data_IF_482845646049
#
_entry.id   IF_482845646049
#
_cell.length_a   1.000
_cell.length_b   1.000
_cell.length_c   1.000
_cell.angle_alpha   90.00
_cell.angle_beta   90.00
_cell.angle_gamma   90.00
#
_symmetry.space_group_name_H-M   'P 1'
#
loop_
_entity.id
_entity.type
_entity.pdbx_description
1 polymer ?
#
# COMPACT_ATOMS: atom_id res chain seq x y z
N UNK A 1 -25.95 9.10 25.38
CA UNK A 1 -26.11 8.17 24.44
C UNK A 1 -24.73 7.48 24.67
N UNK A 2 -24.76 5.97 24.66
CA UNK A 2 -23.18 5.33 24.86
C UNK A 2 -22.97 5.22 23.39
N UNK A 3 -21.34 5.24 22.81
CA UNK A 3 -20.65 4.60 21.80
C UNK A 3 -20.18 3.45 21.53
N UNK A 4 -20.34 2.84 20.63
CA UNK A 4 -19.74 1.72 19.84
C UNK A 4 -19.11 2.25 19.07
N UNK A 5 -17.72 2.23 19.04
CA UNK A 5 -16.70 2.08 17.50
C UNK A 5 -16.83 0.91 16.96
N UNK A 6 -17.33 0.29 15.71
CA UNK A 6 -16.22 -0.40 14.83
C UNK A 6 -16.14 -0.28 13.69
N UNK A 7 -15.02 -0.79 13.82
CA UNK A 7 -13.75 -0.56 12.69
C UNK A 7 -13.90 -1.44 11.27
N UNK A 8 -13.93 -1.30 9.86
CA UNK A 8 -14.66 -1.87 9.30
C UNK A 8 -13.77 -1.92 8.25
N UNK A 9 -13.06 -2.76 7.48
CA UNK A 9 -12.71 -2.73 5.89
C UNK A 9 -13.16 -1.60 4.52
N UNK A 10 -12.30 -1.20 4.30
CA UNK A 10 -12.03 0.06 3.56
C UNK A 10 -13.12 -0.36 2.30
N UNK A 11 -13.23 -1.46 1.58
CA UNK A 11 -13.78 -2.13 0.49
C UNK A 11 -15.42 -2.90 1.39
N UNK A 12 -15.80 -2.37 2.00
CA UNK A 12 -17.04 -2.97 2.67
C UNK A 12 -18.08 -2.37 1.93
N UNK A 13 -19.07 -3.09 1.73
CA UNK A 13 -20.65 -2.93 0.93
C UNK A 13 -20.95 -2.50 2.56
N UNK A 14 -21.06 -1.19 2.67
CA UNK A 14 -21.74 0.04 3.83
C UNK A 14 -23.61 -0.76 4.05
N UNK A 15 -24.01 -1.03 2.81
CA UNK A 15 -25.24 -1.03 2.61
C UNK A 15 -26.05 -2.29 2.85
N UNK A 16 -26.95 -2.68 3.80
CA UNK A 16 -27.00 -4.21 3.81
C UNK A 16 -26.69 -4.98 5.18
N UNK A 17 -25.34 -4.34 5.75
CA UNK A 17 -25.18 -4.87 6.58
C UNK A 17 -25.91 -5.41 7.89
N UNK A 18 -25.65 -6.70 8.53
CA UNK A 18 -26.56 -7.52 9.33
C UNK A 18 -25.88 -7.63 10.63
N UNK A 19 -26.30 -6.84 11.33
CA UNK A 19 -25.22 -6.78 13.03
C UNK A 19 -25.92 -7.78 13.59
N UNK A 20 -25.18 -9.04 14.67
CA UNK A 20 -25.42 -9.36 15.32
C UNK A 20 -25.26 -8.92 16.30
N UNK A 21 -26.48 -8.49 17.79
CA UNK A 21 -26.61 -7.85 18.98
C UNK A 21 -27.03 -9.16 20.39
N UNK A 22 -26.04 -9.09 21.00
CA UNK A 22 -26.45 -9.74 21.88
C UNK A 22 -27.09 -8.82 22.88
N UNK A 23 -27.93 -9.40 23.70
CA UNK A 23 -28.48 -8.48 24.84
C UNK A 23 -28.53 -9.44 26.26
N UNK A 24 -28.44 -8.52 27.37
CA UNK A 24 -29.29 -9.14 28.51
C UNK A 24 -30.62 -9.78 28.31
N UNK A 25 -31.01 -10.78 29.33
CA UNK A 25 -32.23 -11.43 29.42
C UNK A 25 -33.66 -10.16 29.46
N UNK A 26 -34.10 -10.51 29.21
CA UNK A 26 -35.85 -9.36 29.11
C UNK A 26 -35.01 -7.96 28.90
N UNK A 27 -34.31 -7.62 27.64
CA UNK A 27 -34.24 -6.65 27.01
C UNK A 27 -34.44 -6.74 25.21
N UNK A 28 -35.22 -5.74 24.74
CA UNK A 28 -35.28 -5.89 23.31
C UNK A 28 -34.61 -4.50 22.57
N UNK A 29 -34.06 -4.90 21.43
CA UNK A 29 -32.91 -3.85 20.51
C UNK A 29 -34.08 -3.15 19.31
N UNK A 30 -34.24 -2.28 18.99
CA UNK A 30 -34.47 -1.59 17.65
C UNK A 30 -33.60 -0.71 17.31
N UNK A 31 -33.14 -0.96 16.11
CA UNK A 31 -33.72 -2.21 14.87
C UNK A 31 -33.08 -3.22 15.47
N UNK A 32 -33.68 -3.95 15.18
CA UNK A 32 -33.55 -5.79 15.55
C UNK A 32 -32.15 -6.26 15.31
N UNK A 33 -31.30 -7.34 15.78
CA UNK A 33 -30.64 -7.91 15.49
C UNK A 33 -30.66 -8.77 14.50
N UNK A 34 -29.53 -8.81 13.48
CA UNK A 34 -29.87 -9.37 11.93
C UNK A 34 -30.42 -8.33 10.95
N UNK A 35 -31.23 -7.14 11.58
CA UNK A 35 -31.97 -6.73 10.24
C UNK A 35 -31.02 -5.95 9.20
N UNK A 36 -31.07 -6.04 8.24
CA UNK A 36 -29.99 -5.32 7.22
C UNK A 36 -30.47 -3.90 7.33
N UNK A 37 -29.14 -3.05 7.14
CA UNK A 37 -29.15 -1.55 8.02
C UNK A 37 -28.19 -1.32 6.82
N UNK A 38 -28.37 0.43 6.75
CA UNK A 38 -27.33 0.97 5.88
C UNK A 38 -26.41 1.94 6.93
N UNK A 39 -25.09 1.27 6.82
CA UNK A 39 -23.98 1.80 7.30
C UNK A 39 -22.97 3.41 6.38
N UNK A 40 -24.05 3.73 5.62
CA UNK A 40 -22.90 4.92 4.94
C UNK A 40 -23.19 6.13 5.53
N UNK A 41 -23.91 6.00 6.21
CA UNK A 41 -23.97 7.80 7.48
C UNK A 41 -22.56 7.02 8.59
N UNK A 42 -22.26 7.89 8.84
CA UNK A 42 -20.97 8.25 9.96
C UNK A 42 -21.40 7.29 11.10
N UNK A 43 -22.86 7.64 11.41
CA UNK A 43 -23.29 6.70 12.64
C UNK A 43 -24.71 6.26 12.54
N UNK A 44 -24.88 4.99 13.53
CA UNK A 44 -26.27 4.50 13.11
C UNK A 44 -26.63 4.50 14.99
N UNK A 45 -27.78 4.41 15.07
CA UNK A 45 -28.03 4.42 16.48
C UNK A 45 -29.16 3.18 16.83
N UNK A 46 -29.20 2.50 17.86
CA UNK A 46 -29.82 1.39 18.26
C UNK A 46 -30.67 1.77 19.81
N UNK A 47 -31.88 1.89 19.73
CA UNK A 47 -32.66 2.04 21.21
C UNK A 47 -32.57 1.07 21.47
N UNK A 48 -32.12 0.36 23.04
CA UNK A 48 -32.19 -0.82 23.87
C UNK A 48 -33.46 -0.37 24.70
N UNK A 49 -34.42 -0.90 25.18
CA UNK A 49 -35.36 -1.22 25.88
C UNK A 49 -35.41 -2.19 27.02
N UNK A 50 -35.20 -2.29 28.15
CA UNK A 50 -35.23 -2.66 29.39
C UNK A 50 -36.98 -3.36 29.88
N UNK A 51 -37.41 -4.44 30.14
CA UNK A 51 -37.95 -4.90 30.72
C UNK A 51 -38.90 -3.84 31.59
N UNK A 52 -38.36 -2.95 32.57
CA UNK A 52 -38.06 -2.06 32.81
C UNK A 52 -39.10 -0.74 32.77
N UNK A 53 -39.02 -0.85 31.35
CA UNK A 53 -39.36 0.60 30.24
C UNK A 53 -38.41 1.23 30.18
N UNK A 54 -37.30 1.30 30.74
CA UNK A 54 -35.83 2.42 30.66
C UNK A 54 -35.59 1.99 29.53
N UNK A 55 -34.70 2.88 28.52
CA UNK A 55 -35.02 2.68 27.16
C UNK A 55 -33.16 3.66 27.25
N UNK A 56 -32.20 2.98 26.40
CA UNK A 56 -30.64 3.63 26.73
C UNK A 56 -30.86 3.46 24.98
N UNK A 57 -29.81 4.44 24.27
CA UNK A 57 -29.77 5.02 23.16
C UNK A 57 -28.23 4.36 22.88
N UNK A 58 -27.89 3.78 22.08
CA UNK A 58 -26.45 3.55 21.61
C UNK A 58 -26.20 4.02 19.82
N UNK A 59 -25.29 4.39 19.91
CA UNK A 59 -24.79 5.44 18.66
C UNK A 59 -23.74 4.18 18.22
N UNK A 60 -23.64 3.59 17.37
CA UNK A 60 -22.41 3.24 16.41
C UNK A 60 -22.05 3.91 15.53
N UNK A 61 -20.76 4.02 15.92
CA UNK A 61 -20.00 5.09 14.63
C UNK A 61 -18.89 3.92 13.96
N UNK A 62 -18.90 4.44 12.87
CA UNK A 62 -17.47 3.42 11.75
C UNK A 62 -16.88 4.11 11.99
N UNK A 63 -15.67 3.36 11.97
CA UNK A 63 -14.59 3.64 11.49
C UNK A 63 -14.28 3.19 10.39
N UNK A 64 -13.46 3.56 9.34
CA UNK A 64 -12.95 2.71 8.15
C UNK A 64 -11.78 2.44 8.51
N UNK A 65 -10.96 1.77 8.25
CA UNK A 65 -9.68 1.16 8.48
C UNK A 65 -9.22 1.15 7.27
N UNK A 66 -8.23 2.00 6.41
CA UNK A 66 -7.03 1.85 5.73
C UNK A 66 -6.03 0.84 5.75
N UNK A 67 -6.39 -0.18 5.69
CA UNK A 67 -5.33 -1.36 5.69
C UNK A 67 -4.91 -1.16 4.01
N UNK A 68 -3.79 -0.52 3.78
CA UNK A 68 -3.16 -0.28 2.39
C UNK A 68 -2.47 -1.83 2.39
N UNK A 69 -3.26 -2.66 1.48
CA UNK A 69 -2.71 -3.74 0.66
C UNK A 69 -1.69 -3.85 -0.58
N UNK A 70 -1.94 -2.51 -1.00
CA UNK A 70 -0.86 -2.78 -2.46
C UNK A 70 0.47 -2.34 -1.93
N UNK A 71 1.95 -3.45 -2.72
CA UNK A 71 2.91 -3.30 -2.40
C UNK A 71 3.38 -2.61 -3.89
N UNK A 72 2.73 -1.04 -4.96
CA UNK A 72 3.22 -1.48 -5.92
C UNK A 72 4.11 -0.07 -6.13
N UNK A 73 5.38 -0.14 -6.39
CA UNK A 73 6.42 0.50 -6.79
C UNK A 73 6.00 1.28 -8.78
N UNK A 74 5.73 2.62 -8.23
CA UNK A 74 5.01 2.76 -9.82
C UNK A 74 5.92 3.53 -10.74
N UNK A 75 7.42 3.85 -10.08
CA UNK A 75 8.72 4.17 -11.53
C UNK A 75 10.13 4.53 -10.54
N UNK A 76 10.62 4.11 -11.21
CA UNK A 76 12.03 4.52 -11.05
C UNK A 76 12.80 5.79 -11.95
N UNK A 77 13.50 6.61 -10.73
CA UNK A 77 13.99 7.65 -11.32
C UNK A 77 15.59 7.70 -10.97
N UNK A 78 16.49 8.67 -12.55
CA UNK A 78 17.23 8.81 -11.80
C UNK A 78 18.21 10.03 -12.24
N UNK A 79 18.03 10.77 -11.33
CA UNK A 79 17.94 12.17 -11.68
C UNK A 79 19.43 12.64 -12.03
N UNK A 80 20.38 12.10 -12.06
CA UNK A 80 21.66 12.28 -12.94
C UNK A 80 21.80 11.84 -14.14
N UNK A 81 20.96 11.46 -14.54
CA UNK A 81 20.89 11.00 -16.13
C UNK A 81 19.49 11.65 -16.69
N UNK A 82 19.69 11.66 -17.60
CA UNK A 82 18.55 12.03 -19.45
C UNK A 82 18.54 11.18 -20.15
N UNK A 83 17.63 11.14 -20.25
CA UNK A 83 17.48 10.26 -21.84
C UNK A 83 17.17 11.40 -22.99
N UNK A 84 16.93 10.37 -24.24
CA UNK A 84 17.27 11.47 -25.72
C UNK A 84 16.59 12.54 -25.91
N UNK A 85 15.53 12.61 -25.05
CA UNK A 85 14.55 13.55 -25.21
C UNK A 85 15.20 15.22 -24.05
N UNK A 86 16.31 14.89 -23.26
CA UNK A 86 16.77 15.54 -22.29
C UNK A 86 15.80 15.65 -21.13
N UNK A 87 15.21 15.02 -20.96
CA UNK A 87 13.81 14.69 -19.55
C UNK A 87 14.92 13.51 -18.43
N UNK A 88 14.86 13.63 -17.23
CA UNK A 88 14.80 12.86 -16.28
C UNK A 88 14.91 11.43 -16.81
N UNK A 89 15.87 10.49 -16.54
CA UNK A 89 15.73 9.29 -16.91
C UNK A 89 15.05 8.24 -15.93
N UNK A 90 14.18 7.88 -16.63
CA UNK A 90 12.48 6.99 -15.58
C UNK A 90 12.24 5.99 -16.16
N UNK A 91 11.77 4.76 -15.33
CA UNK A 91 11.25 3.79 -15.97
C UNK A 91 10.21 3.44 -14.84
N UNK A 92 8.92 3.15 -15.80
CA UNK A 92 7.55 2.84 -14.71
C UNK A 92 8.08 1.72 -14.95
N UNK A 93 7.00 0.49 -13.55
CA UNK A 93 6.70 -0.75 -13.75
C UNK A 93 5.74 -0.72 -14.64
N UNK A 94 5.50 -1.77 -16.11
CA UNK A 94 4.11 -1.93 -16.50
C UNK A 94 3.17 -2.86 -15.44
N UNK A 95 3.75 -3.92 -15.13
CA UNK A 95 3.03 -4.66 -13.95
C UNK A 95 3.47 -4.37 -12.68
N UNK A 96 2.47 -4.25 -11.61
CA UNK A 96 2.69 -4.82 -10.22
C UNK A 96 2.60 -6.13 -9.72
N UNK A 97 3.53 -6.85 -10.77
CA UNK A 97 3.14 -8.57 -10.18
C UNK A 97 4.42 -8.80 -9.19
N UNK A 98 4.52 -9.76 -8.43
CA UNK A 98 5.96 -10.63 -7.73
C UNK A 98 6.84 -10.27 -8.96
N UNK A 99 8.12 -9.77 -8.64
CA UNK A 99 9.57 -10.06 -9.20
C UNK A 99 8.96 -9.16 -11.00
N UNK A 100 8.31 -8.31 -10.74
CA UNK A 100 9.18 -7.28 -11.48
C UNK A 100 9.97 -6.43 -11.71
N UNK A 101 10.50 -7.02 -13.12
CA UNK A 101 12.07 -6.47 -13.35
C UNK A 101 12.25 -5.28 -14.48
N UNK A 102 13.19 -4.50 -14.37
CA UNK A 102 13.46 -3.12 -15.40
C UNK A 102 15.12 -3.44 -15.37
N UNK A 103 15.36 -3.29 -16.95
CA UNK A 103 16.92 -2.74 -17.32
C UNK A 103 16.71 -1.61 -17.90
N UNK A 104 17.97 -0.44 -17.28
CA UNK A 104 17.68 0.56 -17.41
C UNK A 104 19.44 0.72 -18.50
N UNK A 105 19.35 1.68 -19.77
CA UNK A 105 20.50 1.78 -20.34
C UNK A 105 21.11 2.82 -19.69
N UNK A 106 22.18 3.06 -19.25
CA UNK A 106 22.66 4.71 -18.93
C UNK A 106 24.56 4.51 -19.78
N UNK A 107 25.22 5.82 -19.63
CA UNK A 107 26.26 5.96 -20.76
C UNK A 107 26.76 5.27 -20.33
N UNK A 108 27.67 4.69 -20.89
CA UNK A 108 29.22 4.18 -21.07
C UNK A 108 29.98 4.80 -20.44
N UNK A 109 31.20 4.24 -19.58
CA UNK A 109 32.13 4.68 -18.11
C UNK A 109 31.19 5.37 -17.05
N UNK A 110 30.05 5.34 -16.97
CA UNK A 110 29.58 5.90 -15.97
C UNK A 110 29.61 4.89 -14.44
N UNK A 111 30.13 5.46 -13.37
CA UNK A 111 30.36 4.82 -12.02
C UNK A 111 29.12 4.27 -11.72
N UNK A 112 28.83 3.04 -11.47
CA UNK A 112 27.84 2.32 -11.03
C UNK A 112 27.34 1.98 -9.63
N UNK A 113 29.04 2.57 -8.56
CA UNK A 113 28.92 2.28 -6.86
C UNK A 113 28.55 3.50 -6.27
N UNK A 114 27.98 4.82 -7.00
CA UNK A 114 26.98 5.50 -6.12
C UNK A 114 25.64 6.20 -6.99
N UNK A 115 24.33 5.95 -7.60
CA UNK A 115 24.13 6.09 -8.37
C UNK A 115 22.86 6.88 -7.28
N UNK A 116 22.10 8.00 -8.26
CA UNK A 116 21.39 8.58 -7.35
C UNK A 116 19.82 8.16 -7.81
N UNK A 117 19.00 7.79 -7.07
CA UNK A 117 17.75 7.56 -7.28
C UNK A 117 16.55 7.69 -6.08
N UNK A 118 15.22 7.86 -7.14
CA UNK A 118 14.22 8.67 -6.69
C UNK A 118 13.24 7.43 -6.93
N UNK A 119 12.04 6.99 -5.72
CA UNK A 119 11.55 5.93 -6.35
C UNK A 119 9.91 6.46 -5.76
N UNK A 120 8.93 6.38 -7.00
CA UNK A 120 7.83 6.95 -6.68
C UNK A 120 6.68 5.62 -6.75
N UNK A 121 6.00 5.50 -5.40
CA UNK A 121 4.87 4.48 -4.79
C UNK A 121 3.59 4.98 -5.90
N UNK A 122 2.87 3.89 -5.87
CA UNK A 122 1.35 4.02 -6.65
C UNK A 122 0.57 4.93 -5.57
N UNK A 123 -0.66 5.42 -5.78
CA UNK A 123 -1.50 6.42 -5.02
C UNK A 123 -1.68 5.37 -3.91
N UNK A 124 -2.27 4.51 -4.20
CA UNK A 124 -2.85 3.10 -3.73
C UNK A 124 -1.62 2.40 -2.53
N UNK A 125 -0.15 2.77 -2.55
CA UNK A 125 0.78 2.02 -1.53
C UNK A 125 1.93 3.49 -1.06
N UNK A 126 1.21 4.44 -0.88
CA UNK A 126 1.98 5.52 -0.66
C UNK A 126 2.24 5.53 1.29
N UNK A 127 1.59 4.63 1.91
CA UNK A 127 2.17 3.69 3.27
C UNK A 127 2.90 2.96 3.18
N UNK A 128 3.28 2.22 2.39
CA UNK A 128 3.94 1.22 1.88
C UNK A 128 5.53 1.71 2.74
N UNK A 129 6.20 0.76 3.04
CA UNK A 129 7.77 0.85 3.75
C UNK A 129 8.48 0.21 1.95
N UNK A 130 9.76 0.89 2.18
CA UNK A 130 10.25 0.52 0.98
C UNK A 130 12.03 0.16 1.96
N UNK A 131 12.42 -1.22 1.67
CA UNK A 131 13.90 -1.63 1.71
C UNK A 131 14.60 -1.92 -0.09
N UNK A 132 15.78 -1.66 0.43
CA UNK A 132 16.49 -1.78 -0.39
C UNK A 132 17.73 -3.22 -0.03
N UNK A 133 18.21 -3.70 -1.41
CA UNK A 133 18.91 -4.80 -1.59
C UNK A 133 19.85 -4.55 -2.42
N UNK A 134 21.35 -3.76 -2.43
CA UNK A 134 21.93 -3.60 -3.42
C UNK A 134 23.66 -3.94 -3.42
N UNK A 135 23.45 -4.96 -2.40
CA UNK A 135 25.46 -5.54 -2.01
C UNK A 135 25.04 -6.97 -3.12
N UNK A 136 24.23 -7.74 -3.91
CA UNK A 136 23.87 -8.56 -4.56
C UNK A 136 23.87 -9.93 -3.61
N UNK A 137 23.37 -9.53 -2.39
CA UNK A 137 22.38 -10.72 -1.29
C UNK A 137 21.60 -11.37 -1.81
N UNK A 138 20.75 -10.57 -2.16
CA UNK A 138 19.31 -10.53 -2.35
C UNK A 138 18.54 -10.70 -1.21
N UNK A 139 19.08 -11.23 0.10
CA UNK A 139 18.97 -10.78 1.22
C UNK A 139 18.90 -10.11 2.40
N UNK A 140 19.92 -9.35 2.41
CA UNK A 140 20.17 -8.11 3.03
C UNK A 140 19.38 -6.73 2.77
N UNK A 141 18.60 -6.51 3.45
CA UNK A 141 17.56 -5.63 3.16
C UNK A 141 17.81 -4.32 3.85
N UNK A 142 18.14 -3.01 3.67
CA UNK A 142 18.02 -2.08 4.33
C UNK A 142 16.68 -0.72 4.28
N UNK A 143 16.52 -0.27 5.15
CA UNK A 143 14.95 0.81 5.15
C UNK A 143 15.60 2.00 4.15
N UNK A 144 15.01 2.18 2.93
CA UNK A 144 14.75 3.13 2.18
C UNK A 144 14.23 4.21 2.02
N UNK A 145 14.67 5.39 1.89
CA UNK A 145 13.78 6.63 2.47
C UNK A 145 12.75 7.03 0.74
N UNK A 146 12.58 6.40 -0.34
CA UNK A 146 11.93 6.78 -1.11
C UNK A 146 13.10 7.30 -2.48
N UNK A 147 14.69 7.67 -1.73
CA UNK A 147 15.29 8.59 -2.44
C UNK A 147 16.61 8.52 -2.01
N UNK A 148 17.68 8.10 -2.49
CA UNK A 148 19.36 8.08 -2.13
C UNK A 148 19.88 7.69 -3.04
N UNK A 149 21.45 7.53 -2.27
CA UNK A 149 22.30 6.80 -3.00
C UNK A 149 22.59 5.30 -3.16
N UNK A 150 22.61 4.63 -4.33
CA UNK A 150 22.55 2.77 -4.38
C UNK A 150 23.81 2.76 -5.04
N UNK A 151 24.20 1.10 -4.83
CA UNK A 151 25.13 0.82 -5.70
C UNK A 151 24.63 -0.67 -6.70
N UNK A 152 24.94 0.32 -8.12
CA UNK A 152 24.40 -0.75 -9.10
C UNK A 152 25.07 -1.57 -9.09
N UNK A 153 26.45 -2.22 -9.17
CA UNK A 153 26.95 -2.64 -9.83
C UNK A 153 26.60 -3.99 -9.83
N UNK A 154 25.49 -4.60 -9.17
CA UNK A 154 24.64 -5.90 -9.26
C UNK A 154 23.25 -5.21 -9.67
N UNK A 155 22.28 -6.10 -10.13
CA UNK A 155 20.88 -6.48 -9.42
C UNK A 155 20.42 -5.25 -8.50
N UNK A 156 19.70 -4.40 -7.94
CA UNK A 156 19.21 -3.74 -7.21
C UNK A 156 17.77 -3.86 -7.19
N UNK A 157 17.60 -4.76 -5.55
CA UNK A 157 16.12 -5.19 -5.54
C UNK A 157 15.70 -3.90 -4.36
N UNK A 158 14.17 -3.55 -4.83
CA UNK A 158 13.64 -2.79 -3.76
C UNK A 158 12.27 -3.97 -3.46
N UNK A 159 12.29 -3.66 -2.13
CA UNK A 159 11.05 -4.42 -1.51
C UNK A 159 10.39 -3.50 -1.22
N UNK A 160 8.87 -3.47 -1.38
CA UNK A 160 7.44 -2.82 -1.20
C UNK A 160 7.15 -3.51 -0.05
N UNK A 161 6.51 -2.90 0.96
CA UNK A 161 5.63 -3.54 1.62
C UNK A 161 4.55 -3.49 2.33
N UNK A 162 3.34 -3.25 2.33
CA UNK A 162 2.18 -2.95 2.71
C UNK A 162 1.91 -2.97 4.39
N UNK A 163 1.19 -2.21 4.49
CA UNK A 163 0.40 -2.80 5.72
C UNK A 163 0.07 -3.92 5.82
N UNK A 164 -0.50 -4.47 5.14
CA UNK A 164 -0.89 -6.08 5.28
C UNK A 164 0.36 -7.01 5.00
N UNK A 165 1.62 -6.72 5.26
CA UNK A 165 2.86 -7.74 5.57
C UNK A 165 2.97 -8.65 4.20
N UNK A 166 2.48 -8.29 2.82
CA UNK A 166 2.54 -9.13 1.68
C UNK A 166 3.53 -8.05 1.07
N UNK A 167 4.74 -8.46 1.05
CA UNK A 167 5.66 -7.64 0.19
C UNK A 167 6.29 -8.12 -0.96
N UNK A 168 6.77 -6.94 -2.29
CA UNK A 168 6.25 -7.39 -3.47
C UNK A 168 8.38 -6.50 -3.30
N UNK A 169 8.50 -7.56 -4.28
CA UNK A 169 10.07 -7.45 -4.80
C UNK A 169 10.83 -6.31 -6.12
N UNK A 170 11.07 -5.62 -6.52
CA UNK A 170 11.14 -4.81 -7.91
C UNK A 170 12.92 -5.24 -8.31
N UNK A 171 13.14 -5.48 -9.30
CA UNK A 171 14.44 -5.75 -9.53
C UNK A 171 14.73 -4.44 -10.99
N UNK A 172 16.15 -3.66 -10.24
CA UNK A 172 16.59 -3.24 -11.19
C UNK A 172 17.94 -3.01 -11.45
N UNK A 173 18.21 -3.34 -13.11
CA UNK A 173 19.64 -3.61 -13.30
C UNK A 173 20.17 -2.42 -14.29
N UNK A 174 21.34 -1.69 -14.05
CA UNK A 174 21.70 -0.72 -15.16
C UNK A 174 22.77 -1.48 -15.90
N UNK A 175 22.78 -1.11 -17.40
CA UNK A 175 23.37 -1.48 -18.31
C UNK A 175 23.71 -0.73 -19.05
N UNK A 176 25.23 -0.70 -19.60
CA UNK A 176 25.91 0.13 -21.07
C UNK A 176 24.81 -0.53 -21.91
N UNK A 177 25.10 0.54 -23.11
CA UNK A 177 25.04 -0.13 -24.21
C UNK A 177 25.37 -0.89 -25.43
N UNK A 178 24.61 -1.76 -25.88
CA UNK A 178 25.03 -3.16 -26.67
C UNK A 178 25.98 -2.46 -27.36
N UNK A 179 27.27 -3.21 -28.03
CA UNK A 179 27.76 -2.39 -29.13
C UNK A 179 27.50 -3.00 -30.37
N UNK A 180 26.98 -2.14 -31.48
CA UNK A 180 26.07 -2.79 -32.65
C UNK A 180 27.52 -3.66 -33.42
N UNK A 181 27.61 -4.76 -33.47
CA UNK A 181 28.36 -5.55 -34.11
C UNK A 181 28.54 -5.04 -35.50
N UNK A 182 28.97 -3.86 -35.89
CA UNK A 182 28.82 -3.14 -37.61
C UNK A 182 29.88 -4.25 -38.10
N UNK A 183 28.79 -5.68 -39.22
CA UNK A 183 29.60 -6.35 -40.10
C UNK A 183 30.06 -5.52 -41.51
#
# INVERSE_FOLDING_TARGET
NKVIRVVLPPDVVLTGLRPYIELSPWTTVTPGSLTPMDFTSESVDFEVRAESGKVAVYSVVRELTYVYTKAELYSVSFPDFRDETGEVLRRVFPNFSNNSAVTVTVPEGTALERILVELELSAASQKASVEVCDDGSETEFVPFSGSGYVDFTHTVIFRVTPESGSAVNYRVTLAYPEEEEVF
#
